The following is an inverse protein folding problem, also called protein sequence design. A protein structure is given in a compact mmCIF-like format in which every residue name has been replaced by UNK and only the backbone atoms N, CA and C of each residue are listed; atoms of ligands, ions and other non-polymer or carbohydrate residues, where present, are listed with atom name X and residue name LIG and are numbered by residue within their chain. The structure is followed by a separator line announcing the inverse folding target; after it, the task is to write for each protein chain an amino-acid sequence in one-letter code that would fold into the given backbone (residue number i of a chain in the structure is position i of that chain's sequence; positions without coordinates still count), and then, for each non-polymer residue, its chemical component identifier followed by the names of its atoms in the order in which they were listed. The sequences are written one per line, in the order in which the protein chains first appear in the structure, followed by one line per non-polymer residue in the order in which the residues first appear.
data_IF_674557981301
#
_entry.id   IF_674557981301
#
_cell.length_a   1.000
_cell.length_b   1.000
_cell.length_c   1.000
_cell.angle_alpha   90.00
_cell.angle_beta   90.00
_cell.angle_gamma   90.00
#
_symmetry.space_group_name_H-M   'P 1'
#
loop_
_entity.id
_entity.type
_entity.pdbx_description
1 polymer ?
#
# COMPACT_ATOMS: atom_id res chain seq x y z
N UNK A 1 -45.20 2.05 20.94
CA UNK A 1 -44.03 2.30 21.15
C UNK A 1 -43.49 3.24 20.08
N UNK A 2 -42.83 4.53 20.28
CA UNK A 2 -42.65 5.48 19.41
C UNK A 2 -40.98 5.32 20.05
N UNK A 3 -40.35 5.65 19.09
CA UNK A 3 -38.37 6.09 19.30
C UNK A 3 -38.57 7.31 18.75
N UNK A 4 -38.09 8.32 19.50
CA UNK A 4 -37.13 9.82 19.38
C UNK A 4 -36.29 9.77 19.37
N UNK A 5 -35.41 10.38 18.57
CA UNK A 5 -33.82 10.74 18.47
C UNK A 5 -33.94 12.11 19.06
N UNK A 6 -32.88 12.39 20.07
CA UNK A 6 -32.78 13.74 20.78
C UNK A 6 -31.27 14.46 20.64
N UNK A 7 -31.04 13.60 20.18
CA UNK A 7 -29.52 13.92 20.54
C UNK A 7 -28.33 12.79 19.76
N UNK A 8 -27.37 13.46 18.76
CA UNK A 8 -26.39 12.40 18.39
C UNK A 8 -26.80 11.74 17.12
N UNK A 9 -26.29 10.79 16.60
CA UNK A 9 -26.36 10.25 15.23
C UNK A 9 -27.42 9.08 15.04
N UNK A 10 -27.92 8.42 14.15
CA UNK A 10 -28.72 7.20 13.77
C UNK A 10 -28.16 6.29 12.95
N UNK A 11 -28.09 5.10 13.11
CA UNK A 11 -28.14 4.34 11.44
C UNK A 11 -29.32 4.10 10.57
N UNK A 12 -28.92 5.15 9.52
CA UNK A 12 -29.98 4.91 8.56
C UNK A 12 -30.45 3.71 8.14
N UNK A 13 -31.78 3.42 7.72
CA UNK A 13 -31.56 1.97 6.96
C UNK A 13 -31.62 2.19 5.63
N UNK A 14 -31.27 2.92 4.99
CA UNK A 14 -30.93 3.20 3.35
C UNK A 14 -30.20 4.02 3.20
N UNK A 15 -29.58 4.16 2.19
CA UNK A 15 -28.58 5.00 1.67
C UNK A 15 -29.13 6.51 1.29
N UNK A 16 -28.55 7.57 1.99
CA UNK A 16 -29.32 8.87 1.69
C UNK A 16 -29.54 9.08 0.07
N UNK A 17 -29.60 10.02 -0.16
CA UNK A 17 -29.98 10.94 -1.35
C UNK A 17 -28.59 11.20 -1.75
N UNK A 18 -27.53 10.95 -2.81
CA UNK A 18 -26.84 11.62 -2.81
C UNK A 18 -26.62 12.20 -4.53
N UNK A 19 -26.03 13.82 -4.41
CA UNK A 19 -25.82 13.77 -5.90
C UNK A 19 -24.29 13.74 -6.29
N UNK A 20 -24.34 13.72 -7.53
CA UNK A 20 -22.51 13.99 -7.97
C UNK A 20 -22.24 15.23 -7.88
N UNK A 21 -20.87 15.66 -7.53
CA UNK A 21 -20.26 17.02 -7.42
C UNK A 21 -19.81 17.42 -8.81
N UNK A 22 -19.88 16.49 -9.64
CA UNK A 22 -19.03 16.61 -10.99
C UNK A 22 -17.52 16.26 -11.20
N UNK A 23 -17.01 16.13 -10.25
CA UNK A 23 -15.53 16.34 -9.93
C UNK A 23 -15.00 14.45 -10.22
N UNK A 24 -14.22 14.30 -10.81
CA UNK A 24 -13.31 13.10 -11.21
C UNK A 24 -13.80 12.46 -11.40
N UNK A 25 -13.70 10.82 -11.12
CA UNK A 25 -14.63 9.98 -11.89
C UNK A 25 -15.93 9.64 -11.10
N UNK A 26 -17.24 9.43 -11.84
CA UNK A 26 -18.15 8.83 -11.29
C UNK A 26 -18.41 7.42 -10.96
N UNK A 27 -18.23 6.98 -9.81
CA UNK A 27 -18.95 5.70 -9.43
C UNK A 27 -20.27 5.09 -9.07
N UNK A 28 -20.97 4.59 -9.95
CA UNK A 28 -22.38 4.40 -9.47
C UNK A 28 -22.57 3.00 -8.48
N UNK A 29 -22.96 2.93 -7.86
CA UNK A 29 -23.39 1.92 -6.96
C UNK A 29 -24.85 1.51 -7.25
N UNK A 30 -25.32 0.66 -5.95
CA UNK A 30 -26.78 -0.17 -6.22
C UNK A 30 -27.03 1.32 -5.56
N UNK A 31 -28.45 1.35 -5.43
CA UNK A 31 -29.41 2.17 -4.47
C UNK A 31 -29.45 3.58 -4.71
N UNK A 32 -28.51 3.91 -5.70
CA UNK A 32 -28.59 5.25 -6.40
C UNK A 32 -27.03 6.08 -5.39
N UNK A 33 -26.38 5.21 -4.63
CA UNK A 33 -24.97 5.60 -4.17
C UNK A 33 -23.81 5.88 -5.05
N UNK A 34 -23.77 7.13 -5.12
CA UNK A 34 -22.93 7.76 -6.13
C UNK A 34 -21.65 8.40 -5.46
N UNK A 35 -20.81 8.32 -5.76
CA UNK A 35 -18.86 8.41 -5.55
C UNK A 35 -18.45 9.15 -6.11
N UNK A 36 -17.83 10.13 -6.34
CA UNK A 36 -16.82 11.10 -6.58
C UNK A 36 -16.09 11.61 -6.21
N UNK A 37 -14.76 12.45 -6.55
CA UNK A 37 -13.82 13.06 -5.70
C UNK A 37 -14.44 14.16 -4.80
N UNK A 38 -15.67 14.83 -5.14
CA UNK A 38 -15.88 15.96 -4.55
C UNK A 38 -17.05 15.68 -3.06
N UNK A 39 -17.69 14.19 -2.78
CA UNK A 39 -18.17 13.31 -1.70
C UNK A 39 -17.19 12.28 -1.23
N UNK A 40 -16.09 11.54 -1.72
CA UNK A 40 -15.52 10.62 -1.29
C UNK A 40 -14.09 10.31 -1.61
N UNK A 41 -13.75 10.38 -3.11
CA UNK A 41 -12.40 10.06 -3.27
C UNK A 41 -11.28 11.16 -2.73
N UNK A 42 -11.29 12.21 -2.36
CA UNK A 42 -10.48 13.43 -2.08
C UNK A 42 -10.27 12.73 -0.80
N UNK A 43 -10.54 12.04 0.04
CA UNK A 43 -9.85 11.54 1.26
C UNK A 43 -10.14 9.68 1.06
N UNK A 44 -9.25 8.88 1.99
CA UNK A 44 -8.74 7.83 1.78
C UNK A 44 -10.21 6.66 2.26
N UNK A 45 -10.58 5.64 1.79
CA UNK A 45 -11.47 5.10 1.74
C UNK A 45 -10.99 3.16 2.39
N UNK A 46 -11.31 2.99 3.57
CA UNK A 46 -11.23 1.67 3.65
C UNK A 46 -12.73 0.79 3.37
N UNK A 47 -12.38 -0.50 2.98
CA UNK A 47 -13.19 -1.79 2.78
C UNK A 47 -12.66 -2.57 3.68
N UNK A 48 -13.81 -2.77 4.78
CA UNK A 48 -13.27 -4.15 5.83
C UNK A 48 -14.51 -4.82 5.37
N UNK A 49 -13.88 -6.64 5.60
CA UNK A 49 -14.79 -7.56 5.71
C UNK A 49 -14.47 -8.99 5.73
N UNK A 50 -14.60 -9.43 6.18
CA UNK A 50 -14.19 -11.22 6.12
C UNK A 50 -14.08 -11.86 4.87
N UNK A 51 -13.50 -12.70 4.58
CA UNK A 51 -13.57 -13.74 3.62
C UNK A 51 -14.90 -14.12 2.77
N UNK A 52 -15.10 -13.78 1.93
CA UNK A 52 -16.19 -14.16 0.96
C UNK A 52 -17.24 -12.85 1.07
N UNK A 53 -17.25 -12.03 2.15
CA UNK A 53 -18.03 -10.80 2.26
C UNK A 53 -18.97 -10.02 0.84
N UNK A 54 -17.70 -10.04 -0.16
CA UNK A 54 -18.14 -8.99 -1.50
C UNK A 54 -16.78 -7.55 -1.31
N UNK A 55 -15.74 -7.87 -0.26
CA UNK A 55 -14.86 -7.27 -0.59
C UNK A 55 -14.70 -6.91 -2.23
N UNK A 56 -13.39 -7.76 -2.88
CA UNK A 56 -13.10 -7.84 -4.23
C UNK A 56 -14.51 -7.37 -4.94
N UNK A 57 -15.63 -7.78 -4.95
CA UNK A 57 -16.16 -7.51 -6.16
C UNK A 57 -16.89 -5.94 -5.66
N UNK A 58 -16.85 -5.57 -4.72
CA UNK A 58 -17.05 -3.73 -4.28
C UNK A 58 -15.65 -3.24 -4.57
N UNK A 59 -14.46 -3.60 -4.36
CA UNK A 59 -13.43 -2.71 -5.02
C UNK A 59 -12.92 -3.05 -6.44
N UNK A 60 -13.83 -4.20 -7.37
CA UNK A 60 -13.84 -4.28 -8.44
C UNK A 60 -14.83 -3.27 -9.54
N UNK A 61 -15.89 -2.91 -8.94
CA UNK A 61 -17.20 -2.07 -8.95
C UNK A 61 -16.57 -0.74 -8.62
N UNK A 62 -15.75 -0.28 -7.85
CA UNK A 62 -15.50 1.24 -8.20
C UNK A 62 -14.33 1.32 -8.48
N UNK A 63 -13.49 0.41 -8.71
CA UNK A 63 -12.60 0.61 -9.67
C UNK A 63 -12.53 0.63 -11.22
N UNK A 64 -13.53 0.09 -11.55
CA UNK A 64 -13.82 0.01 -13.16
C UNK A 64 -14.13 1.85 -13.80
N UNK A 65 -15.21 2.55 -12.99
CA UNK A 65 -15.25 3.64 -13.51
C UNK A 65 -13.85 4.69 -13.22
N UNK A 66 -13.33 4.48 -12.56
CA UNK A 66 -12.18 4.83 -12.17
C UNK A 66 -11.16 4.38 -13.43
N UNK A 67 -10.84 3.28 -13.04
CA UNK A 67 -9.54 2.73 -14.56
C UNK A 67 -10.08 3.55 -16.09
N UNK A 68 -11.86 3.51 -15.93
CA UNK A 68 -11.80 4.17 -17.38
C UNK A 68 -11.70 6.13 -17.50
N UNK A 69 -12.18 6.14 -16.56
CA UNK A 69 -11.59 7.70 -16.15
C UNK A 69 -10.38 7.93 -16.28
N UNK A 70 -9.40 7.72 -15.65
CA UNK A 70 -7.94 6.79 -15.57
C UNK A 70 -7.36 7.60 -17.38
N UNK A 71 -7.89 7.10 -18.05
CA UNK A 71 -7.51 6.77 -19.83
C UNK A 71 -7.96 8.53 -20.38
N UNK A 72 -8.85 8.79 -20.04
CA UNK A 72 -9.34 9.80 -20.16
C UNK A 72 -8.36 11.39 -19.82
N UNK A 73 -8.31 11.44 -18.51
CA UNK A 73 -7.56 12.45 -17.71
C UNK A 73 -6.23 12.01 -17.61
N UNK A 74 -5.95 10.87 -17.81
CA UNK A 74 -4.21 10.75 -17.64
C UNK A 74 -3.60 10.81 -16.32
N UNK A 75 -4.57 10.20 -15.39
CA UNK A 75 -4.42 10.02 -14.21
C UNK A 75 -3.68 8.35 -14.18
N UNK A 76 -2.58 8.43 -13.03
CA UNK A 76 -2.25 7.15 -12.97
C UNK A 76 -2.91 6.26 -11.60
N UNK A 77 -2.81 5.06 -12.19
CA UNK A 77 -3.31 3.88 -11.12
C UNK A 77 -1.95 2.86 -10.76
N UNK A 78 -2.11 2.76 -9.41
CA UNK A 78 -1.45 1.59 -8.99
C UNK A 78 -2.14 0.83 -8.10
N UNK A 79 -2.15 -0.90 -8.71
CA UNK A 79 -3.18 -1.53 -7.87
C UNK A 79 -1.85 -2.87 -7.34
N UNK A 80 -2.24 -2.90 -6.09
CA UNK A 80 -1.41 -3.99 -5.57
C UNK A 80 -2.70 -5.24 -5.25
N UNK A 81 -2.02 -6.27 -5.70
CA UNK A 81 -3.15 -7.30 -5.27
C UNK A 81 -1.76 -9.36 -5.22
N UNK A 82 -2.66 -9.82 -4.21
CA UNK A 82 -1.63 -10.59 -4.11
C UNK A 82 -3.01 -11.83 -4.88
N UNK A 83 -3.70 -11.60 -5.42
CA UNK A 83 -4.89 -12.78 -6.82
C UNK A 83 -4.60 -12.13 -7.99
N UNK A 84 -4.61 -12.87 -8.79
CA UNK A 84 -5.04 -12.96 -10.01
C UNK A 84 -6.41 -12.31 -10.82
N UNK A 85 -6.99 -11.84 -9.39
CA UNK A 85 -8.57 -11.47 -9.70
C UNK A 85 -8.82 -9.74 -9.92
N UNK A 86 -7.69 -8.62 -10.13
CA UNK A 86 -7.39 -7.78 -10.31
C UNK A 86 -6.55 -7.50 -11.76
N UNK A 87 -5.71 -8.65 -12.39
CA UNK A 87 -4.95 -8.54 -13.88
C UNK A 87 -6.02 -8.61 -14.68
N UNK A 88 -7.35 -9.01 -14.55
CA UNK A 88 -8.31 -8.92 -16.10
C UNK A 88 -8.52 -7.61 -15.92
N UNK A 89 -8.10 -6.62 -15.98
CA UNK A 89 -8.63 -5.35 -15.88
C UNK A 89 -7.18 -4.76 -16.28
N UNK A 90 -5.67 -5.75 -16.85
CA UNK A 90 -4.63 -5.49 -17.48
C UNK A 90 -5.20 -5.34 -19.02
N UNK A 91 -3.99 -4.22 -19.40
CA UNK A 91 -4.11 -3.72 -20.59
C UNK A 91 -2.52 -4.32 -21.48
N UNK A 92 -2.47 -4.20 -22.66
CA UNK A 92 -1.38 -4.83 -23.31
C UNK A 92 -0.08 -3.53 -23.14
N UNK A 93 -0.49 -2.74 -23.08
CA UNK A 93 0.99 -1.37 -22.41
C UNK A 93 0.83 -1.56 -20.73
N UNK A 94 -0.01 -2.24 -20.09
CA UNK A 94 -0.11 -2.00 -18.48
C UNK A 94 1.08 -2.68 -18.57
N UNK A 95 1.88 -2.35 -17.28
CA UNK A 95 2.90 -3.01 -16.01
C UNK A 95 2.38 -3.84 -14.97
N UNK A 96 2.94 -4.79 -15.37
CA UNK A 96 2.86 -5.69 -14.04
C UNK A 96 4.07 -6.25 -13.34
N UNK A 97 4.17 -5.51 -12.09
CA UNK A 97 5.40 -5.76 -11.51
C UNK A 97 5.64 -7.29 -10.74
N UNK A 98 5.97 -8.24 -10.92
CA UNK A 98 6.23 -9.51 -10.15
C UNK A 98 7.18 -10.45 -10.39
N UNK A 99 7.45 -11.57 -9.60
CA UNK A 99 8.93 -11.64 -9.88
C UNK A 99 9.05 -12.51 -11.34
N UNK A 100 7.95 -13.22 -11.55
CA UNK A 100 7.33 -13.89 -12.57
C UNK A 100 7.64 -12.90 -13.98
N UNK A 101 7.78 -11.40 -13.89
CA UNK A 101 7.39 -11.02 -15.05
C UNK A 101 8.78 -10.65 -16.10
N UNK A 102 8.72 -10.81 -17.47
CA UNK A 102 9.73 -10.87 -18.67
C UNK A 102 9.90 -9.62 -19.04
N UNK A 103 8.98 -8.98 -18.89
CA UNK A 103 8.76 -7.45 -19.41
C UNK A 103 10.04 -6.71 -19.10
N UNK A 104 11.33 -6.03 -19.58
CA UNK A 104 11.65 -5.05 -19.38
C UNK A 104 11.37 -3.94 -18.35
N UNK A 105 10.51 -3.75 -19.41
CA UNK A 105 8.98 -2.15 -18.72
C UNK A 105 8.44 -2.76 -17.06
N UNK A 106 8.71 -3.94 -16.67
CA UNK A 106 8.14 -4.54 -15.84
C UNK A 106 9.22 -5.43 -14.31
N UNK A 107 10.67 -4.96 -14.95
CA UNK A 107 11.63 -5.45 -14.08
C UNK A 107 12.53 -4.16 -13.57
N UNK A 108 12.23 -4.47 -11.97
CA UNK A 108 12.47 -3.40 -11.72
C UNK A 108 14.01 -3.27 -11.17
N UNK A 109 14.87 -1.79 -11.80
CA UNK A 109 16.01 -1.88 -11.69
C UNK A 109 16.36 -0.32 -10.50
N UNK A 110 17.30 -1.35 -9.36
CA UNK A 110 18.11 0.08 -8.52
C UNK A 110 18.42 0.99 -9.29
N UNK A 111 19.42 0.93 -10.13
CA UNK A 111 19.92 1.95 -11.55
C UNK A 111 19.06 3.08 -11.90
N UNK A 112 18.15 2.76 -12.39
CA UNK A 112 17.03 3.45 -13.25
C UNK A 112 16.45 3.96 -11.83
N UNK A 113 16.14 3.78 -10.76
CA UNK A 113 15.44 4.81 -9.78
C UNK A 113 16.60 6.01 -9.46
N UNK A 114 17.79 5.52 -9.15
CA UNK A 114 19.31 6.35 -8.66
C UNK A 114 19.09 7.46 -10.40
N UNK A 115 19.26 7.12 -11.02
CA UNK A 115 18.92 7.45 -12.62
C UNK A 115 17.85 8.73 -13.00
N UNK A 116 16.99 8.18 -12.18
CA UNK A 116 15.22 8.68 -12.31
C UNK A 116 15.46 10.09 -11.50
N UNK A 117 16.33 9.58 -10.06
CA UNK A 117 15.87 10.95 -9.10
C UNK A 117 16.89 12.15 -9.06
N UNK A 118 16.00 13.37 -8.47
CA UNK A 118 16.59 14.36 -7.91
C UNK A 118 17.85 14.24 -7.03
N UNK A 119 17.82 13.02 -6.30
CA UNK A 119 18.65 13.06 -5.25
C UNK A 119 19.12 11.34 -5.30
N UNK A 120 19.68 11.13 -6.03
CA UNK A 120 20.27 9.54 -6.72
C UNK A 120 20.79 8.71 -4.91
N UNK A 121 21.57 9.35 -4.40
CA UNK A 121 22.09 8.92 -3.15
C UNK A 121 20.78 8.98 -1.89
N UNK A 122 20.18 9.98 -1.53
CA UNK A 122 18.82 9.86 -0.66
C UNK A 122 17.95 8.90 -1.28
N UNK A 123 17.67 8.48 -2.76
CA UNK A 123 16.68 7.36 -2.94
C UNK A 123 17.41 6.03 -2.91
N UNK A 124 18.96 5.59 -2.98
CA UNK A 124 19.43 4.95 -2.48
C UNK A 124 19.83 4.35 -1.09
N UNK A 125 19.55 5.24 -0.41
CA UNK A 125 19.70 5.59 1.19
C UNK A 125 18.24 4.57 1.65
N UNK A 126 17.13 5.43 1.17
CA UNK A 126 15.93 4.37 1.09
C UNK A 126 16.07 2.91 1.08
N UNK A 127 16.29 2.62 -0.27
CA UNK A 127 15.93 1.47 -0.80
C UNK A 127 17.03 0.74 0.15
N UNK A 128 18.35 1.16 0.34
CA UNK A 128 18.81 0.29 1.41
C UNK A 128 18.07 -0.29 3.01
N UNK A 129 18.23 0.79 3.18
CA UNK A 129 16.77 0.89 4.71
C UNK A 129 16.04 -0.01 4.51
N UNK A 130 14.85 0.28 3.54
CA UNK A 130 14.03 -0.64 3.27
C UNK A 130 14.00 -2.40 3.31
N UNK A 131 15.58 -2.37 2.37
CA UNK A 131 15.48 -4.07 1.83
C UNK A 131 16.05 -4.70 3.36
N UNK A 132 16.71 -4.02 4.15
CA UNK A 132 17.45 -4.04 5.35
C UNK A 132 16.55 -3.79 6.76
N UNK A 133 15.16 -3.59 6.71
CA UNK A 133 14.59 -3.21 7.77
C UNK A 133 13.63 -4.63 8.54
N UNK A 134 13.39 -5.98 8.01
CA UNK A 134 13.13 -7.02 8.35
C UNK A 134 14.05 -7.52 8.94
N UNK A 135 15.39 -7.93 8.62
CA UNK A 135 16.56 -7.84 9.18
C UNK A 135 17.31 -7.95 10.20
N UNK A 136 17.17 -6.63 10.12
CA UNK A 136 17.47 -5.43 11.27
C UNK A 136 16.42 -5.29 12.70
N UNK A 137 15.52 -5.48 12.19
CA UNK A 137 14.58 -5.88 13.94
C UNK A 137 14.34 -7.00 14.18
N UNK A 138 14.52 -8.28 13.53
CA UNK A 138 14.71 -9.29 13.67
C UNK A 138 15.84 -9.76 14.41
N UNK A 139 16.90 -8.86 14.02
CA UNK A 139 18.54 -9.51 14.27
C UNK A 139 18.66 -9.56 16.27
N UNK A 140 19.05 -10.54 16.47
CA UNK A 140 19.74 -10.57 17.86
C UNK A 140 20.97 -9.50 18.07
N UNK A 141 21.78 -9.74 17.16
CA UNK A 141 23.09 -8.90 17.06
C UNK A 141 22.66 -7.77 15.62
N UNK A 142 22.33 -6.45 16.05
CA UNK A 142 21.75 -5.59 14.47
C UNK A 142 23.25 -5.01 14.00
N UNK A 143 24.72 -5.51 14.33
CA UNK A 143 26.01 -4.90 14.03
C UNK A 143 26.11 -5.51 12.61
N UNK A 144 25.76 -7.26 11.96
CA UNK A 144 25.57 -7.94 11.29
C UNK A 144 24.78 -7.38 9.78
N UNK A 145 23.87 -7.07 10.18
CA UNK A 145 22.37 -7.08 8.99
C UNK A 145 23.21 -4.76 8.79
N UNK A 146 23.90 -4.72 9.81
CA UNK A 146 23.43 -2.86 9.64
C UNK A 146 25.17 -2.68 8.69
N UNK A 147 25.97 -3.50 8.99
CA UNK A 147 27.16 -3.75 8.43
C UNK A 147 26.79 -3.76 6.94
N UNK A 148 25.76 -5.52 6.54
CA UNK A 148 25.99 -5.82 5.37
C UNK A 148 24.84 -4.45 4.63
N UNK A 149 23.81 -3.56 5.14
CA UNK A 149 23.09 -2.47 4.30
C UNK A 149 24.36 -1.75 3.95
N UNK A 150 25.62 -0.98 5.09
CA UNK A 150 26.44 -0.09 4.12
C UNK A 150 27.45 -0.53 3.77
N UNK A 151 27.83 -1.97 3.23
CA UNK A 151 28.37 -2.99 1.86
C UNK A 151 27.45 -2.74 0.82
N UNK A 152 26.17 -2.88 0.74
CA UNK A 152 25.26 -2.70 0.13
C UNK A 152 25.18 -1.60 -0.51
N UNK A 153 24.52 -0.43 0.06
CA UNK A 153 24.56 0.82 -0.09
C UNK A 153 26.24 1.52 -1.23
N UNK A 154 27.44 1.17 -0.43
CA UNK A 154 28.32 1.89 -1.00
C UNK A 154 28.71 1.34 -2.25
N UNK A 155 28.19 -0.04 -2.12
CA UNK A 155 28.85 -0.91 -3.51
C UNK A 155 27.65 -0.45 -4.70
N UNK A 156 26.12 -0.26 -4.44
CA UNK A 156 25.83 0.41 -5.60
C UNK A 156 25.93 1.78 -5.92
N UNK A 157 26.10 2.60 -4.91
CA UNK A 157 26.78 4.21 -4.94
C UNK A 157 28.41 4.12 -5.99
N UNK A 158 29.00 2.89 -5.43
CA UNK A 158 30.36 2.77 -6.44
C UNK A 158 30.21 2.49 -7.54
N UNK A 159 29.01 1.19 -8.02
CA UNK A 159 28.97 1.18 -9.58
C UNK A 159 28.40 1.98 -10.36
N UNK A 160 27.20 2.84 -9.55
CA UNK A 160 26.59 4.11 -10.46
C UNK A 160 27.53 5.11 -10.34
N UNK A 161 28.54 5.33 -9.85
CA UNK A 161 29.63 6.44 -9.93
C UNK A 161 30.09 6.04 -11.25
N UNK A 162 30.93 4.94 -11.20
CA UNK A 162 31.63 4.10 -12.13
C UNK A 162 31.02 4.41 -13.48
N UNK A 163 29.42 3.95 -13.36
CA UNK A 163 29.15 3.61 -14.94
C UNK A 163 28.48 5.18 -15.73
N UNK A 164 28.62 6.10 -14.26
CA UNK A 164 28.27 7.77 -14.90
C UNK A 164 30.22 7.77 -15.65
N UNK A 165 30.83 7.67 -15.33
CA UNK A 165 32.18 8.40 -15.53
C UNK A 165 32.53 7.66 -16.82
N UNK A 166 32.23 5.99 -17.11
CA UNK A 166 32.72 4.99 -18.35
C UNK A 166 31.38 5.33 -19.26
N UNK A 167 30.33 5.34 -18.80
CA UNK A 167 29.27 5.87 -20.31
C UNK A 167 28.76 4.35 -20.11
N UNK A 168 28.12 3.35 -19.18
CA UNK A 168 27.49 2.50 -19.95
C UNK A 168 26.13 2.43 -18.65
N UNK A 169 25.27 1.61 -18.73
CA UNK A 169 24.13 1.25 -18.14
C UNK A 169 24.23 -0.34 -17.08
N UNK A 170 23.77 0.30 -15.90
CA UNK A 170 23.71 -1.10 -15.00
C UNK A 170 22.18 -1.72 -14.62
N UNK A 171 22.32 -3.14 -15.01
CA UNK A 171 21.27 -3.61 -13.93
C UNK A 171 21.04 -4.06 -12.39
N UNK A 172 19.89 -4.49 -12.13
CA UNK A 172 20.35 -5.86 -10.70
C UNK A 172 21.23 -6.98 -10.61
N UNK A 173 21.11 -7.38 -12.40
CA UNK A 173 21.86 -8.19 -12.21
C UNK A 173 23.32 -8.43 -11.84
N UNK A 174 23.91 -7.11 -12.59
CA UNK A 174 25.33 -7.12 -12.53
C UNK A 174 25.37 -6.66 -10.97
N UNK A 175 24.96 -5.92 -10.18
CA UNK A 175 24.96 -5.66 -8.39
C UNK A 175 24.67 -7.12 -7.92
N UNK A 176 24.00 -8.23 -8.46
CA UNK A 176 23.74 -9.33 -7.65
C UNK A 176 25.33 -10.27 -7.65
N UNK A 177 25.56 -10.01 -9.50
CA UNK A 177 26.89 -10.75 -9.91
C UNK A 177 28.44 -10.55 -8.72
N UNK A 178 28.52 -9.11 -9.31
CA UNK A 178 29.24 -8.35 -8.28
C UNK A 178 29.38 -8.32 -6.61
N UNK A 179 28.09 -8.21 -5.79
CA UNK A 179 27.59 -8.67 -4.02
C UNK A 179 28.52 -10.31 -4.38
N UNK A 180 27.71 -11.11 -5.10
CA UNK A 180 28.20 -12.78 -5.08
C UNK A 180 29.23 -13.71 -5.21
N UNK A 181 30.22 -12.67 -6.42
CA UNK A 181 31.63 -13.08 -6.65
C UNK A 181 32.93 -12.28 -6.35
N UNK A 182 32.88 -11.22 -5.87
CA UNK A 182 33.20 -10.27 -5.23
C UNK A 182 34.59 -10.99 -4.55
N UNK A 183 35.71 -11.84 -4.64
CA UNK A 183 36.59 -12.12 -3.40
C UNK A 183 36.65 -11.63 -2.06
N UNK A 184 37.17 -12.16 -1.02
CA UNK A 184 37.35 -11.33 -0.28
C UNK A 184 38.71 -10.79 0.07
N UNK A 185 39.90 -11.56 -0.70
CA UNK A 185 41.12 -11.37 -1.11
C UNK A 185 41.36 -11.38 -2.51
N UNK A 186 41.68 -10.62 -3.12
CA UNK A 186 42.52 -10.43 -4.70
C UNK A 186 42.73 -11.80 -5.47
N UNK A 187 42.39 -12.83 -6.03
CA UNK A 187 42.62 -13.48 -6.88
C UNK A 187 43.20 -13.09 -8.16
N UNK A 188 44.11 -14.35 -8.93
CA UNK A 188 44.32 -13.50 -10.41
C UNK A 188 42.98 -13.60 -11.28
N UNK A 189 42.11 -13.52 -11.14
CA UNK A 189 40.37 -13.37 -11.87
C UNK A 189 39.84 -12.41 -11.54
N UNK A 190 39.80 -11.72 -10.25
CA UNK A 190 39.06 -10.69 -9.91
C UNK A 190 40.03 -9.74 -8.54
N UNK A 191 39.59 -8.18 -8.64
CA UNK A 191 39.99 -7.72 -7.17
C UNK A 191 38.86 -8.19 -5.73
N UNK A 192 39.33 -8.34 -4.69
CA UNK A 192 38.80 -8.59 -3.55
C UNK A 192 38.53 -7.49 -2.93
N UNK A 193 37.68 -7.59 -1.66
CA UNK A 193 36.61 -6.42 -0.98
C UNK A 193 37.71 -5.35 -0.51
N UNK A 194 39.25 -6.12 0.09
CA UNK A 194 40.21 -5.44 0.80
C UNK A 194 40.78 -4.72 -0.09
N UNK A 195 41.46 -4.94 -1.20
CA UNK A 195 42.22 -4.53 -2.60
C UNK A 195 40.89 -3.33 -3.34
N UNK A 196 39.61 -3.44 -2.93
CA UNK A 196 38.36 -2.38 -3.57
C UNK A 196 38.93 -1.12 -2.29
N UNK A 197 38.87 -1.70 -1.09
CA UNK A 197 38.34 -0.74 0.05
C UNK A 197 39.86 -0.07 0.94
N UNK A 198 41.12 -0.62 -0.49
CA UNK A 198 42.11 0.26 -0.66
C UNK A 198 42.37 1.15 -1.56
N UNK A 199 41.73 0.80 -2.67
CA UNK A 199 42.13 1.33 -4.02
C UNK A 199 40.59 2.48 -4.04
N UNK A 200 39.67 2.10 -3.11
CA UNK A 200 38.67 2.93 -3.46
C UNK A 200 38.17 3.18 -2.26
N UNK A 201 38.60 4.01 -1.19
CA UNK A 201 38.56 4.33 0.29
C UNK A 201 37.34 5.24 0.43
N UNK A 202 36.68 5.87 -0.31
CA UNK A 202 35.50 7.04 -0.17
C UNK A 202 34.33 6.29 -0.17
N UNK A 203 34.54 4.85 -0.86
CA UNK A 203 33.40 3.71 -0.92
C UNK A 203 33.23 2.87 0.20
N UNK A 204 34.33 2.13 0.30
CA UNK A 204 34.92 1.12 0.64
C UNK A 204 35.94 1.22 1.89
N UNK A 205 36.28 1.90 2.44
CA UNK A 205 36.69 2.20 3.89
C UNK A 205 36.49 1.78 4.86
N UNK A 206 34.95 2.03 5.40
CA UNK A 206 34.14 1.57 6.50
C UNK A 206 34.28 0.12 5.95
N UNK A 207 34.54 -0.90 4.96
CA UNK A 207 34.05 -1.78 4.70
C UNK A 207 35.60 -2.98 5.24
N UNK A 208 36.57 -2.21 4.98
CA UNK A 208 38.02 -2.32 5.70
C UNK A 208 38.12 -2.57 7.65
N UNK A 209 37.29 -1.81 7.53
CA UNK A 209 37.13 -1.88 9.26
C UNK A 209 36.39 -3.16 9.50
N UNK A 210 35.30 -3.73 8.83
CA UNK A 210 34.40 -4.61 9.12
C UNK A 210 35.05 -5.77 8.92
N UNK A 211 35.86 -6.08 7.76
CA UNK A 211 36.23 -7.10 7.26
C UNK A 211 37.90 -7.16 7.81
N UNK A 212 38.46 -6.78 8.88
CA UNK A 212 39.50 -6.85 9.25
C UNK A 212 40.42 -7.55 8.47
N UNK A 213 41.85 -7.90 9.05
CA UNK A 213 42.90 -8.91 8.41
C UNK A 213 41.81 -10.23 8.45
N UNK A 214 41.12 -10.47 7.61
CA UNK A 214 39.89 -12.00 7.20
C UNK A 214 39.52 -12.23 8.99
N UNK A 215 38.63 -11.18 9.63
CA UNK A 215 37.78 -11.57 10.90
C UNK A 215 36.89 -12.69 10.43
N UNK A 216 36.28 -13.40 11.55
CA UNK A 216 34.82 -13.47 11.11
C UNK A 216 34.42 -13.32 11.43
N UNK A 217 33.94 -11.94 11.80
CA UNK A 217 32.70 -11.37 12.05
C UNK A 217 32.85 -10.38 10.61
N UNK A 218 33.76 -10.09 9.41
CA UNK A 218 33.83 -9.37 8.20
C UNK A 218 32.94 -10.93 7.48
N UNK A 219 33.20 -12.01 7.59
CA UNK A 219 33.06 -12.92 6.75
C UNK A 219 31.57 -13.14 7.42
N UNK A 220 30.42 -12.72 8.83
CA UNK A 220 29.27 -12.72 8.79
C UNK A 220 28.56 -11.54 8.40
N UNK A 221 29.31 -10.53 8.18
CA UNK A 221 28.73 -9.21 7.42
C UNK A 221 28.39 -9.78 5.64
N UNK A 222 29.13 -10.42 5.38
CA UNK A 222 29.35 -10.72 3.84
C UNK A 222 28.53 -11.74 3.62
N UNK A 223 28.52 -12.52 4.33
CA UNK A 223 27.36 -14.23 4.46
C UNK A 223 26.13 -13.39 4.52
N UNK A 224 25.63 -12.29 5.54
CA UNK A 224 24.33 -11.86 5.99
C UNK A 224 23.73 -10.67 4.75
N UNK A 225 24.71 -10.04 3.69
CA UNK A 225 24.50 -9.31 2.50
C UNK A 225 24.16 -10.59 1.55
N UNK A 226 25.11 -11.43 1.32
CA UNK A 226 24.80 -12.70 0.09
C UNK A 226 23.19 -13.21 0.44
N UNK A 227 23.13 -13.66 1.35
CA UNK A 227 21.86 -14.24 1.93
C UNK A 227 20.77 -13.67 1.63
N UNK A 228 20.64 -12.45 2.06
CA UNK A 228 19.47 -11.00 1.56
C UNK A 228 19.76 -11.23 0.35
N UNK A 229 20.43 -10.80 -0.57
CA UNK A 229 20.70 -10.49 -1.63
C UNK A 229 19.93 -11.93 -2.47
N UNK A 230 20.42 -12.87 -2.80
CA UNK A 230 19.73 -13.90 -2.93
C UNK A 230 18.41 -14.08 -3.08
N UNK A 231 18.08 -13.89 -1.93
CA UNK A 231 16.47 -14.03 -1.43
C UNK A 231 15.86 -12.88 -1.97
N UNK A 232 16.31 -11.59 -2.23
CA UNK A 232 15.17 -10.48 -2.35
C UNK A 232 15.41 -10.15 -3.80
N UNK A 233 16.67 -9.98 -4.67
CA UNK A 233 17.16 -9.76 -6.09
C UNK A 233 16.83 -11.06 -6.78
N UNK A 234 16.19 -11.81 -7.34
CA UNK A 234 15.83 -12.63 -7.95
C UNK A 234 14.99 -12.85 -9.11
N UNK A 235 15.25 -13.66 -10.10
CA UNK A 235 13.98 -13.63 -10.79
C UNK A 235 14.02 -11.79 -11.69
N UNK A 236 12.39 -11.38 -11.78
CA UNK A 236 12.45 -10.47 -12.12
C UNK A 236 13.07 -9.29 -11.93
N UNK A 237 13.54 -9.45 -10.18
CA UNK A 237 14.26 -8.49 -9.84
C UNK A 237 15.61 -8.81 -9.79
N UNK A 238 16.20 -9.21 -10.25
CA UNK A 238 17.49 -9.21 -10.87
C UNK A 238 18.20 -9.72 -12.45
N UNK A 239 16.72 -8.73 -13.31
CA UNK A 239 16.77 -8.92 -14.84
C UNK A 239 17.87 -8.19 -15.32
N UNK A 240 18.59 -8.62 -16.33
CA UNK A 240 19.18 -8.11 -16.76
C UNK A 240 19.51 -6.58 -17.76
N UNK A 241 18.02 -6.64 -18.32
CA UNK A 241 17.48 -5.91 -18.99
C UNK A 241 16.60 -5.37 -18.28
N UNK A 242 16.03 -5.11 -16.87
CA UNK A 242 15.21 -4.07 -16.34
C UNK A 242 15.37 -2.84 -16.42
N UNK A 243 14.35 -2.07 -16.84
CA UNK A 243 13.65 -0.65 -16.92
C UNK A 243 12.79 -0.03 -16.32
N UNK A 244 11.95 -1.06 -15.32
CA UNK A 244 11.30 -0.15 -14.10
C UNK A 244 11.87 0.54 -13.34
N UNK A 245 11.21 2.30 -13.48
CA UNK A 245 11.67 2.75 -12.42
C UNK A 245 10.50 3.60 -11.68
N UNK A 246 10.52 2.88 -10.06
CA UNK A 246 8.72 3.90 -9.17
C UNK A 246 9.06 5.59 -9.94
N UNK A 247 10.02 6.16 -9.91
CA UNK A 247 10.08 7.67 -9.90
C UNK A 247 9.55 7.74 -11.56
N UNK A 248 10.29 7.34 -12.24
CA UNK A 248 9.92 7.85 -13.94
C UNK A 248 8.35 7.03 -14.16
N UNK A 249 7.69 6.29 -13.43
CA UNK A 249 6.46 5.71 -14.15
C UNK A 249 5.42 6.43 -14.10
N UNK A 250 5.55 7.64 -12.84
CA UNK A 250 4.66 8.72 -12.45
C UNK A 250 4.40 9.70 -13.21
N UNK A 251 5.81 10.22 -13.61
CA UNK A 251 6.12 11.27 -14.60
C UNK A 251 5.06 11.50 -15.66
N UNK A 252 4.95 10.42 -16.64
CA UNK A 252 3.89 10.85 -17.80
C UNK A 252 2.47 10.85 -17.84
N UNK A 253 1.69 10.31 -16.64
CA UNK A 253 0.95 10.10 -16.51
C UNK A 253 0.18 9.02 -17.38
N UNK A 254 -1.15 8.56 -17.40
CA UNK A 254 -1.89 7.46 -17.83
C UNK A 254 -1.31 6.22 -17.91
N UNK A 255 -0.86 6.13 -16.54
CA UNK A 255 0.25 4.67 -16.01
C UNK A 255 -1.07 3.99 -15.13
N UNK A 256 -1.01 2.24 -16.10
CA UNK A 256 -1.05 1.15 -14.87
C UNK A 256 -0.15 0.62 -14.17
N UNK A 257 -0.03 0.21 -13.31
CA UNK A 257 0.96 -0.42 -12.28
C UNK A 257 0.53 -1.47 -11.48
N UNK A 258 0.71 -2.77 -11.87
CA UNK A 258 0.16 -3.72 -10.94
C UNK A 258 1.41 -4.39 -9.88
N UNK A 259 1.32 -4.13 -8.74
CA UNK A 259 2.12 -4.98 -8.12
C UNK A 259 1.54 -5.91 -7.61
N UNK A 260 1.95 -7.07 -8.56
CA UNK A 260 1.14 -8.26 -7.88
C UNK A 260 2.12 -9.43 -7.43
N UNK A 261 1.85 -9.51 -6.12
CA UNK A 261 2.31 -10.68 -5.19
C UNK A 261 1.77 -11.59 -5.46
N UNK A 262 2.53 -12.61 -6.55
CA UNK A 262 1.93 -13.83 -7.00
C UNK A 262 2.03 -14.77 -5.45
N UNK A 263 1.28 -15.15 -4.46
CA UNK A 263 1.35 -16.16 -3.24
C UNK A 263 1.39 -17.18 -3.44
N UNK A 264 1.11 -18.25 -4.55
CA UNK A 264 1.69 -19.30 -4.72
C UNK A 264 2.83 -19.67 -4.88
N UNK A 265 4.00 -18.89 -5.89
CA UNK A 265 5.18 -19.24 -6.68
C UNK A 265 6.00 -17.95 -6.26
N UNK A 266 5.79 -16.71 -5.09
CA UNK A 266 6.85 -15.87 -4.65
C UNK A 266 7.16 -15.77 -2.97
N UNK A 267 8.51 -16.11 -2.50
CA UNK A 267 8.22 -16.19 -1.01
C UNK A 267 8.46 -15.03 -0.53
N UNK A 268 8.13 -14.96 0.82
CA UNK A 268 7.63 -13.55 1.47
C UNK A 268 8.92 -12.25 1.21
N UNK A 269 9.85 -13.05 0.80
CA UNK A 269 10.93 -11.97 0.57
C UNK A 269 10.92 -11.36 -0.74
N UNK A 270 10.02 -11.49 -1.84
CA UNK A 270 9.55 -10.64 -2.64
C UNK A 270 8.84 -9.87 -2.55
N UNK A 271 7.93 -9.45 -1.28
CA UNK A 271 7.04 -8.94 -0.78
C UNK A 271 7.73 -7.61 -0.36
N UNK A 272 9.18 -7.64 0.41
CA UNK A 272 9.87 -6.31 0.61
C UNK A 272 10.10 -5.52 -1.27
N UNK A 273 10.62 -5.99 -1.54
CA UNK A 273 10.61 -5.60 -3.05
C UNK A 273 9.22 -4.91 -3.48
N UNK A 274 8.16 -5.46 -3.49
CA UNK A 274 6.81 -4.91 -4.20
C UNK A 274 6.89 -3.38 -2.75
N UNK A 275 6.85 -4.13 -1.87
CA UNK A 275 6.77 -2.86 -0.68
C UNK A 275 7.85 -1.44 -1.08
N UNK A 276 9.10 -1.49 -1.47
CA UNK A 276 10.16 -0.67 -1.62
C UNK A 276 9.37 -0.06 -2.76
N UNK A 277 8.66 -0.59 -3.80
CA UNK A 277 8.40 0.02 -4.97
C UNK A 277 7.01 0.57 -4.95
N UNK A 278 6.25 0.04 -3.56
CA UNK A 278 4.76 1.09 -3.70
C UNK A 278 5.46 2.12 -2.65
N UNK A 279 6.40 1.98 -1.58
CA UNK A 279 7.00 3.32 -1.01
C UNK A 279 7.28 4.10 -2.03
N UNK A 280 8.21 4.00 -3.24
CA UNK A 280 8.40 4.78 -4.23
C UNK A 280 7.20 5.52 -4.63
N UNK A 281 6.82 4.93 -5.22
CA UNK A 281 5.50 5.12 -6.28
C UNK A 281 4.87 6.05 -5.54
N UNK A 282 3.94 5.68 -4.09
CA UNK A 282 3.49 6.64 -3.06
C UNK A 282 4.75 7.97 -2.83
N UNK A 283 5.55 7.98 -2.52
CA UNK A 283 6.39 9.41 -2.38
C UNK A 283 6.57 9.92 -3.65
N UNK A 284 6.19 9.49 -4.84
CA UNK A 284 6.78 10.23 -5.98
C UNK A 284 4.88 10.67 -6.52
N UNK A 285 4.08 10.15 -6.22
CA UNK A 285 2.73 10.55 -6.39
C UNK A 285 2.52 11.75 -4.96
N UNK A 286 3.51 11.81 -4.17
CA UNK A 286 2.93 13.17 -3.48
C UNK A 286 3.55 14.25 -3.86
N UNK A 287 4.48 13.93 -4.86
CA UNK A 287 5.59 15.26 -5.48
C UNK A 287 4.76 16.72 -5.33
N UNK A 288 5.15 17.61 -4.65
CA UNK A 288 3.83 19.21 -5.13
C UNK A 288 4.26 18.85 -6.44
N UNK A 289 5.29 19.00 -7.37
CA UNK A 289 4.98 19.10 -9.04
C UNK A 289 4.12 17.94 -9.82
N UNK A 290 3.49 17.17 -8.94
CA UNK A 290 2.97 16.14 -9.33
C UNK A 290 1.79 16.69 -10.73
N UNK A 291 1.69 16.35 -12.37
CA UNK A 291 0.70 16.74 -12.66
C UNK A 291 -0.52 16.11 -13.15
N UNK A 292 -0.21 15.29 -12.33
CA UNK A 292 -1.72 14.34 -12.05
C UNK A 292 -1.90 12.80 -10.97
N UNK A 293 -3.15 12.97 -10.65
CA UNK A 293 -3.70 12.15 -9.76
C UNK A 293 -3.43 11.17 -9.61
N UNK A 294 -2.74 10.33 -8.58
CA UNK A 294 -2.22 8.90 -8.64
C UNK A 294 -3.24 8.21 -7.67
N UNK A 295 -3.94 7.04 -8.31
CA UNK A 295 -5.13 6.17 -7.62
C UNK A 295 -4.50 4.93 -7.21
N UNK A 296 -4.19 4.86 -5.73
CA UNK A 296 -3.80 3.39 -5.17
C UNK A 296 -4.95 2.63 -4.63
N UNK A 297 -4.92 0.95 -5.17
CA UNK A 297 -5.94 0.53 -5.09
C UNK A 297 -5.23 -1.00 -4.31
N UNK A 298 -5.17 -1.14 -2.95
CA UNK A 298 -4.62 -1.87 -2.05
C UNK A 298 -5.85 -3.01 -1.84
N UNK A 299 -5.34 -4.13 -2.68
CA UNK A 299 -6.32 -5.15 -1.94
C UNK A 299 -5.40 -6.65 -1.12
N UNK A 300 -6.11 -6.60 0.14
CA UNK A 300 -5.16 -7.23 0.83
C UNK A 300 -4.28 -6.35 1.48
N UNK A 301 -4.50 -4.90 2.01
CA UNK A 301 -2.71 -4.15 2.66
C UNK A 301 -2.50 -4.78 3.88
N UNK A 302 -3.15 -6.05 4.89
CA UNK A 302 -2.50 -6.52 5.90
C UNK A 302 -1.35 -7.50 5.50
N UNK A 303 -1.18 -7.36 3.99
CA UNK A 303 0.32 -7.99 3.35
C UNK A 303 1.26 -7.19 3.29
N UNK A 304 1.04 -5.88 3.15
CA UNK A 304 2.24 -4.85 3.11
C UNK A 304 2.56 -4.98 4.40
N UNK A 305 3.70 -4.84 4.15
CA UNK A 305 4.62 -4.21 5.26
C UNK A 305 4.58 -3.78 5.87
N UNK A 306 4.90 -2.99 7.07
CA UNK A 306 5.26 -1.61 8.08
C UNK A 306 5.46 -0.33 6.94
N UNK A 307 4.54 0.44 6.61
CA UNK A 307 5.14 1.77 6.15
C UNK A 307 4.84 3.17 6.40
N UNK A 308 5.63 3.97 6.66
CA UNK A 308 5.32 5.14 7.38
C UNK A 308 5.29 6.04 6.27
N UNK A 309 5.49 5.81 5.03
CA UNK A 309 4.94 6.21 3.85
C UNK A 309 3.80 6.60 3.64
N UNK A 310 3.18 5.19 3.61
CA UNK A 310 1.33 5.13 3.68
C UNK A 310 1.05 5.79 4.32
N UNK A 311 1.54 5.80 5.68
CA UNK A 311 1.04 6.64 6.80
C UNK A 311 0.71 8.11 6.02
N UNK A 312 1.90 9.02 5.88
CA UNK A 312 1.94 10.08 5.46
C UNK A 312 1.38 10.35 3.98
N UNK A 313 1.40 9.16 2.87
CA UNK A 313 0.06 9.41 2.02
C UNK A 313 -1.31 9.50 2.54
N UNK A 314 -1.49 8.43 3.32
CA UNK A 314 -2.98 8.84 3.96
C UNK A 314 -3.35 10.22 4.67
N UNK A 315 -2.35 10.77 5.30
CA UNK A 315 -2.47 12.26 6.16
C UNK A 315 -2.70 13.67 4.55
N UNK A 316 -1.51 13.31 3.86
CA UNK A 316 -1.17 14.20 2.64
C UNK A 316 -2.68 13.88 1.77
N UNK A 317 -3.38 12.78 1.84
CA UNK A 317 -3.97 12.26 0.56
C UNK A 317 -5.00 13.70 -0.21
N UNK A 318 -5.36 15.10 0.73
CA UNK A 318 -6.57 16.12 0.17
C UNK A 318 -5.52 16.86 -0.82
N UNK A 319 -4.00 17.11 -0.15
CA UNK A 319 -3.13 18.10 -1.18
C UNK A 319 -3.16 17.78 -2.38
N UNK A 320 -3.97 18.70 -3.18
CA UNK A 320 -3.67 18.64 -4.87
C UNK A 320 -1.91 19.23 -5.36
N UNK A 321 -1.09 19.11 -4.18
CA UNK A 321 0.18 19.89 -4.90
C UNK A 321 0.08 21.37 -5.27
N UNK A 322 1.00 21.70 -5.66
CA UNK A 322 1.46 23.33 -5.56
C UNK A 322 0.60 23.55 -6.84
N UNK A 323 0.06 22.73 -8.12
CA UNK A 323 -1.00 23.15 -9.09
C UNK A 323 -1.74 22.57 -9.47
N UNK A 324 -2.70 22.31 -7.99
CA UNK A 324 -3.86 21.41 -7.87
C UNK A 324 -4.65 20.58 -8.85
N UNK A 325 -3.45 19.96 -9.49
CA UNK A 325 -3.63 18.71 -10.29
C UNK A 325 -3.28 17.07 -9.85
N UNK A 326 -2.36 17.19 -9.25
CA UNK A 326 -1.44 15.95 -8.85
C UNK A 326 -1.99 15.35 -7.30
N UNK A 327 -2.10 14.59 -6.24
CA UNK A 327 -2.44 14.46 -5.40
C UNK A 327 -2.69 12.75 -5.02
N UNK A 328 -2.89 12.54 -4.18
CA UNK A 328 -2.65 10.56 -3.99
C UNK A 328 -4.58 10.46 -3.93
N UNK A 329 -4.76 8.96 -4.31
CA UNK A 329 -6.10 8.66 -4.11
C UNK A 329 -6.17 7.25 -3.39
N UNK A 330 -6.40 7.20 -2.03
CA UNK A 330 -6.27 5.33 -1.77
C UNK A 330 -7.43 4.56 -1.46
N UNK A 331 -7.65 3.72 -1.79
CA UNK A 331 -8.83 2.58 -1.63
C UNK A 331 -8.20 1.63 -1.05
N UNK A 332 -8.42 0.93 0.24
CA UNK A 332 -7.19 0.36 0.89
C UNK A 332 -8.48 -0.53 1.36
N UNK A 333 -8.34 -2.30 1.07
CA UNK A 333 -8.91 -3.13 1.63
C UNK A 333 -8.33 -4.28 2.95
N UNK A 334 -9.33 -4.69 3.50
CA UNK A 334 -8.72 -5.09 4.61
C UNK A 334 -9.50 -6.41 5.13
N UNK A 335 -9.01 -7.85 5.05
CA UNK A 335 -9.77 -9.14 5.83
C UNK A 335 -10.31 -8.75 7.76
N UNK A 336 -9.51 -7.97 7.76
CA UNK A 336 -9.53 -7.84 9.63
C UNK A 336 -8.84 -6.75 10.10
N UNK A 337 -8.82 -5.53 10.45
CA UNK A 337 -8.64 -4.73 11.26
C UNK A 337 -7.25 -5.48 12.06
N UNK A 338 -7.85 -6.22 12.69
CA UNK A 338 -6.72 -6.89 13.61
C UNK A 338 -5.86 -7.58 13.27
N UNK A 339 -5.48 -8.12 11.57
CA UNK A 339 -4.24 -8.42 11.12
C UNK A 339 -3.24 -7.21 10.68
N UNK A 340 -3.74 -5.93 10.58
CA UNK A 340 -2.57 -4.85 10.69
C UNK A 340 -2.24 -5.04 11.97
N UNK A 341 -2.51 -5.52 13.06
CA UNK A 341 -0.90 -5.93 14.04
C UNK A 341 -0.13 -6.92 14.22
N UNK A 342 0.10 -8.20 12.96
CA UNK A 342 0.90 -8.25 12.78
C UNK A 342 2.40 -7.31 12.02
N UNK A 343 1.86 -6.05 11.52
CA UNK A 343 2.97 -5.76 10.86
C UNK A 343 3.32 -4.54 11.33
N UNK A 344 2.01 -3.92 12.84
CA UNK A 344 2.13 -2.47 13.29
C UNK A 344 1.70 -2.73 14.56
N UNK A 345 2.70 -2.11 15.32
CA UNK A 345 1.80 -2.10 17.14
C UNK A 345 0.40 -1.82 16.79
N UNK A 346 -0.03 -2.06 17.95
CA UNK A 346 -1.42 -2.01 18.11
C UNK A 346 -1.73 -0.47 18.18
N UNK A 347 -1.23 0.34 18.61
CA UNK A 347 -1.03 1.92 18.29
C UNK A 347 -0.90 2.60 17.40
N UNK A 348 -0.42 1.99 16.46
CA UNK A 348 0.26 2.32 14.97
C UNK A 348 -1.00 1.62 14.24
N UNK A 349 -1.32 0.80 14.73
CA UNK A 349 -2.27 0.03 13.49
C UNK A 349 -3.91 0.94 13.86
N UNK A 350 -4.48 1.51 14.99
CA UNK A 350 -5.43 2.25 15.41
C UNK A 350 -4.99 3.52 14.49
N UNK A 351 -3.73 4.31 14.71
CA UNK A 351 -3.51 5.40 13.96
C UNK A 351 -3.91 5.49 12.62
N UNK A 352 -3.42 4.36 11.79
CA UNK A 352 -3.29 4.30 10.44
C UNK A 352 -4.93 4.10 9.83
N UNK A 353 -5.35 3.57 10.48
CA UNK A 353 -7.02 3.28 10.72
C UNK A 353 -7.75 4.24 11.05
N UNK A 354 -7.33 5.19 11.65
CA UNK A 354 -8.25 6.27 11.77
C UNK A 354 -8.19 7.43 10.38
N UNK A 355 -6.72 7.30 9.88
CA UNK A 355 -6.66 8.30 8.77
C UNK A 355 -7.67 8.18 7.84
N UNK A 356 -8.76 6.87 8.08
CA UNK A 356 -9.69 6.54 7.16
C UNK A 356 -11.09 7.35 6.91
N UNK A 357 -11.10 8.74 6.88
CA UNK A 357 -13.00 9.06 7.31
C UNK A 357 -13.54 8.63 6.52
N UNK A 358 -13.65 7.83 4.88
CA UNK A 358 -14.54 7.01 4.40
C UNK A 358 -14.23 5.52 4.72
N UNK A 359 -15.84 4.90 5.03
CA UNK A 359 -15.36 3.04 5.51
C UNK A 359 -16.46 2.89 5.29
N UNK A 360 -16.33 1.29 4.30
CA UNK A 360 -17.38 0.51 4.11
C UNK A 360 -16.98 -0.68 4.92
N UNK A 361 -17.97 -0.86 5.93
CA UNK A 361 -18.03 -2.22 6.32
C UNK A 361 -18.87 -2.76 6.02
N UNK A 362 -18.05 -4.42 5.21
CA UNK A 362 -18.99 -5.45 5.36
C UNK A 362 -19.26 -6.14 6.50
N UNK A 363 -19.43 -7.30 6.38
CA UNK A 363 -19.70 -8.48 7.72
C UNK A 363 -18.16 -8.69 8.40
N UNK A 364 -17.97 -8.11 9.51
CA UNK A 364 -16.71 -8.14 10.33
C UNK A 364 -17.30 -9.01 11.57
N UNK A 365 -16.45 -9.74 11.68
CA UNK A 365 -16.31 -11.07 13.05
C UNK A 365 -15.53 -10.32 14.52
N UNK A 366 -14.47 -9.84 13.97
CA UNK A 366 -13.25 -9.44 15.39
C UNK A 366 -13.63 -7.66 15.81
N UNK A 367 -13.74 -7.90 16.98
CA UNK A 367 -13.65 -6.45 17.70
C UNK A 367 -13.30 -5.07 17.24
N UNK A 368 -12.19 -5.33 17.12
CA UNK A 368 -10.91 -4.14 16.46
C UNK A 368 -11.86 -3.83 15.06
N UNK A 369 -12.10 -4.43 14.44
CA UNK A 369 -13.03 -3.56 12.99
C UNK A 369 -14.36 -3.66 13.39
N UNK A 370 -15.34 -3.59 14.21
CA UNK A 370 -16.26 -3.37 14.68
C UNK A 370 -16.19 -1.98 14.95
N UNK A 371 -14.89 -2.33 16.13
CA UNK A 371 -14.64 -0.50 16.90
C UNK A 371 -14.74 0.42 16.02
N UNK A 372 -13.80 0.32 14.87
CA UNK A 372 -13.47 1.79 13.80
C UNK A 372 -14.49 2.18 13.76
N UNK A 373 -16.29 1.31 13.44
CA UNK A 373 -17.25 2.28 12.79
C UNK A 373 -17.85 2.63 13.88
N UNK A 374 -18.39 1.57 15.61
CA UNK A 374 -18.77 2.01 15.96
C UNK A 374 -18.59 3.02 17.22
N UNK A 375 -17.22 3.25 17.32
CA UNK A 375 -16.78 4.49 18.09
C UNK A 375 -16.77 5.41 17.31
N UNK A 376 -16.88 5.79 16.13
CA UNK A 376 -17.07 7.28 14.99
C UNK A 376 -17.91 7.57 15.59
N UNK A 377 -18.84 6.85 16.02
CA UNK A 377 -20.56 7.88 16.10
C UNK A 377 -21.01 7.95 17.61
N UNK A 378 -20.29 6.71 18.48
CA UNK A 378 -20.56 7.05 19.52
C UNK A 378 -22.03 6.10 19.92
N UNK A 379 -22.20 7.38 20.83
CA UNK A 379 -24.00 6.76 21.51
C UNK A 379 -24.57 8.14 21.17
N UNK A 380 -25.92 7.46 21.22
CA UNK A 380 -27.08 8.72 20.43
C UNK A 380 -28.20 8.47 21.77
N UNK A 381 -28.82 9.28 21.75
CA UNK A 381 -29.73 9.99 23.19
C UNK A 381 -31.18 9.50 22.60
N UNK A 382 -31.89 8.74 22.99
CA UNK A 382 -33.69 8.26 22.49
C UNK A 382 -34.57 8.54 23.63
N UNK A 383 -35.66 9.13 23.45
CA UNK A 383 -36.71 9.36 23.90
C UNK A 383 -37.68 8.15 23.53
N UNK A 384 -38.08 6.90 24.12
CA UNK A 384 -39.02 6.02 24.18
C UNK A 384 -40.26 6.45 24.81
N UNK A 385 -41.22 6.10 24.19
CA UNK A 385 -42.70 6.73 24.55
C UNK A 385 -43.80 5.65 24.33
N UNK A 386 -43.79 5.05 25.64
CA UNK A 386 -44.82 3.88 25.44
C UNK A 386 -46.65 4.34 26.04
N UNK A 387 -47.42 3.33 25.15
CA UNK A 387 -48.81 4.18 25.82
C UNK A 387 -48.83 3.13 26.86
N UNK A 388 -49.33 3.54 28.38
CA UNK A 388 -49.46 3.05 29.37
C UNK A 388 -50.73 2.59 29.55
N UNK A 389 -50.96 1.84 30.73
CA UNK A 389 -52.49 1.60 30.86
C UNK A 389 -53.55 2.43 31.36
N UNK A 390 -54.43 3.28 31.07
CA UNK A 390 -55.43 4.23 31.34
C UNK A 390 -54.89 5.36 30.40
N UNK A 391 -54.48 5.24 28.95
CA UNK A 391 -54.09 6.52 28.48
C UNK A 391 -52.72 7.35 28.89
N UNK A 392 -52.73 6.96 29.81
CA UNK A 392 -51.25 7.91 30.07
C UNK A 392 -49.59 7.43 29.39
N UNK A 393 -48.83 8.18 28.83
CA UNK A 393 -47.75 7.87 28.00
C UNK A 393 -46.67 7.93 29.16
N UNK A 394 -46.01 7.02 29.05
CA UNK A 394 -44.97 7.50 29.79
C UNK A 394 -43.42 7.40 28.46
N UNK A 395 -42.45 7.95 29.32
CA UNK A 395 -41.60 8.14 28.64
C UNK A 395 -39.83 8.17 29.21
N UNK A 396 -39.14 7.36 28.72
CA UNK A 396 -37.85 6.80 29.18
C UNK A 396 -36.80 6.95 28.38
N UNK A 397 -35.53 7.69 28.69
CA UNK A 397 -34.44 7.98 28.14
C UNK A 397 -34.21 6.88 28.30
N UNK A 398 -32.97 6.81 26.91
CA UNK A 398 -31.97 5.59 26.78
C UNK A 398 -30.98 6.41 25.70
N UNK A 399 -29.52 5.89 26.73
CA UNK A 399 -28.63 5.77 25.45
C UNK A 399 -28.08 4.70 25.19
N UNK A 400 -27.89 4.68 23.55
CA UNK A 400 -27.57 3.77 22.68
C UNK A 400 -26.47 3.67 21.94
N UNK A 401 -25.62 3.06 21.48
CA UNK A 401 -24.38 2.75 20.62
C UNK A 401 -25.34 3.21 19.47
N UNK A 402 -24.57 4.40 18.06
CA UNK A 402 -25.18 4.21 17.00
C UNK A 402 -25.30 2.98 16.27
N UNK A 403 -24.11 2.50 16.36
CA UNK A 403 -23.78 0.98 15.25
C UNK A 403 -23.40 -0.12 16.51
N UNK A 404 -24.21 -0.60 16.81
CA UNK A 404 -24.07 -1.33 17.99
C UNK A 404 -23.33 -3.02 17.27
N UNK A 405 -23.34 -3.85 17.87
CA UNK A 405 -22.25 -5.03 17.42
C UNK A 405 -24.24 -6.10 17.02
N UNK A 406 -25.15 -5.94 17.23
CA UNK A 406 -26.45 -6.36 16.81
C UNK A 406 -26.58 -6.03 15.13
N UNK A 407 -26.28 -4.58 15.06
CA UNK A 407 -26.18 -4.13 13.33
C UNK A 407 -24.89 -4.55 12.41
N UNK A 408 -24.27 -5.43 12.64
CA UNK A 408 -23.32 -6.11 12.57
C UNK A 408 -23.63 -7.71 12.13
N UNK A 409 -24.51 -8.02 13.02
CA UNK A 409 -24.87 -9.45 13.46
C UNK A 409 -25.71 -9.28 11.72
N UNK A 410 -26.24 -8.53 11.73
CA UNK A 410 -27.79 -8.61 10.95
C UNK A 410 -27.17 -8.14 9.25
N UNK A 411 -25.91 -7.94 9.21
CA UNK A 411 -25.24 -8.17 7.61
C UNK A 411 -24.86 -9.68 7.74
N UNK A 412 -25.97 -10.05 6.84
CA UNK A 412 -25.96 -11.67 6.51
C UNK A 412 -25.54 -11.94 4.93
N UNK A 413 -25.97 -11.05 4.06
CA UNK A 413 -25.64 -11.25 2.71
C UNK A 413 -24.64 -10.53 2.23
N UNK A 414 -23.94 -11.15 1.13
CA UNK A 414 -22.90 -10.90 0.23
C UNK A 414 -23.28 -9.32 -0.02
N UNK A 415 -22.54 -8.25 0.23
CA UNK A 415 -22.09 -7.06 -0.79
C UNK A 415 -23.22 -5.84 0.27
N UNK A 416 -24.00 -6.75 1.44
CA UNK A 416 -24.45 -5.65 2.46
C UNK A 416 -23.12 -5.37 3.48
N UNK A 417 -23.61 -3.82 3.90
CA UNK A 417 -22.74 -3.19 4.23
C UNK A 417 -22.55 -1.61 5.74
N UNK A 418 -22.33 -1.87 6.54
CA UNK A 418 -22.32 -0.46 7.24
C UNK A 418 -21.45 0.67 6.56
N UNK A 419 -22.37 1.60 5.91
CA UNK A 419 -21.19 2.66 5.19
C UNK A 419 -21.42 4.09 6.30
N UNK A 420 -20.25 4.85 6.73
CA UNK A 420 -19.32 5.92 7.05
C UNK A 420 -19.06 6.64 6.14
N UNK A 421 -19.67 7.85 5.78
CA UNK A 421 -19.23 8.41 4.27
C UNK A 421 -19.43 10.03 4.80
N UNK A 422 -18.31 10.79 5.75
CA UNK A 422 -19.31 12.21 5.84
C UNK A 422 -19.36 13.08 4.60
N UNK A 423 -18.90 12.77 3.71
CA UNK A 423 -18.88 14.02 2.52
C UNK A 423 -20.60 13.08 1.94
N UNK A 424 -21.02 12.49 2.05
CA UNK A 424 -22.43 11.79 1.61
C UNK A 424 -23.45 12.02 3.10
N UNK A 425 -23.01 11.61 4.41
CA UNK A 425 -23.99 11.76 5.39
C UNK A 425 -23.66 11.92 6.77
N UNK A 426 -23.80 12.93 7.16
CA UNK A 426 -23.59 12.36 8.90
C UNK A 426 -23.77 11.88 9.78
N UNK A 427 -24.61 10.85 9.09
CA UNK A 427 -24.69 9.30 9.58
C UNK A 427 -24.34 8.40 8.96
N UNK A 428 -24.14 7.64 9.79
CA UNK A 428 -23.83 5.60 9.32
C UNK A 428 -25.00 5.30 8.28
N UNK A 429 -24.87 4.49 7.51
CA UNK A 429 -26.40 4.23 6.62
C UNK A 429 -26.17 2.73 6.18
N UNK A 430 -26.82 1.64 6.01
CA UNK A 430 -27.00 0.30 5.70
C UNK A 430 -27.58 0.54 4.33
N UNK A 431 -26.13 -0.49 3.71
CA UNK A 431 -26.24 -0.56 2.57
C UNK A 431 -26.46 -1.95 1.64
N UNK A 432 -27.14 -2.06 0.87
CA UNK A 432 -27.65 -4.08 -0.13
C UNK A 432 -27.25 -3.95 -1.06
N UNK A 433 -25.76 -3.70 -1.06
CA UNK A 433 -24.97 -4.12 -2.64
C UNK A 433 -25.30 -4.75 -3.21
N UNK A 434 -26.18 -6.37 -2.68
CA UNK A 434 -25.95 -7.72 -3.75
C UNK A 434 -26.31 -7.69 -4.95
N UNK A 435 -25.25 -8.37 -5.26
CA UNK A 435 -25.38 -8.80 -6.82
C UNK A 435 -25.73 -10.29 -7.02
N UNK A 436 -26.29 -10.79 -7.22
CA UNK A 436 -26.65 -12.26 -7.93
C UNK A 436 -25.07 -11.89 -9.03
N UNK A 437 -24.03 -12.76 -8.61
CA UNK A 437 -22.85 -12.78 -10.00
C UNK A 437 -23.79 -12.94 -11.11
N UNK A 438 -23.46 -11.58 -11.90
CA UNK A 438 -23.17 -12.05 -13.37
C UNK A 438 -21.50 -12.22 -13.87
N UNK A 439 -21.50 -13.18 -13.12
CA UNK A 439 -19.77 -13.77 -14.07
C UNK A 439 -20.34 -15.41 -14.24
N UNK A 440 -20.55 -15.59 -15.24
CA UNK A 440 -20.98 -16.86 -16.15
C UNK A 440 -19.23 -16.91 -16.71
N UNK A 441 -18.35 -17.51 -16.59
CA UNK A 441 -17.81 -18.15 -17.48
C UNK A 441 -17.01 -17.31 -18.89
N UNK A 442 -15.96 -16.64 -18.67
CA UNK A 442 -15.28 -17.05 -19.67
C UNK A 442 -13.73 -17.24 -19.00
#
# INVERSE_FOLDING_TARGET
MLKKLIEGNELLNTVPACKTTGRGPIVKLQHNLILDDGNCFESPTLLMGNVGTGKTCLMKEIQEPILKYSEESGDNVVIFCAKPDMLCYKREEDWVISINSKEPNSCWNIFEEMEASQNPELTLREIATELFAEVEEKATQPFFPQAARDIFYQTCRYMYDESKEKGFTLSNADLVEFLATTPIYTTDEAPGWIELALRYPDYFGMIRDYLGEGSEQGLGCLSELRTLISRTLFGCFAAENGKFSAVNALQKGGKRIFLYYDYANSGHSTLSVLHIILDLLLKQAMRADSNHKTWFFLDEASLIPKSNVLIDALSLARDPGSNGKGGVRVIMALQSARLMTHQYSKEEAEILLSLFPNVISLRVSDPMSRAIVSERYGKAHYLYSYAGVGEKIHHQDSVEDVVSDYHFSQITKKGQAIISMPGISSHPFLYDGYRKEKFSDA
#
